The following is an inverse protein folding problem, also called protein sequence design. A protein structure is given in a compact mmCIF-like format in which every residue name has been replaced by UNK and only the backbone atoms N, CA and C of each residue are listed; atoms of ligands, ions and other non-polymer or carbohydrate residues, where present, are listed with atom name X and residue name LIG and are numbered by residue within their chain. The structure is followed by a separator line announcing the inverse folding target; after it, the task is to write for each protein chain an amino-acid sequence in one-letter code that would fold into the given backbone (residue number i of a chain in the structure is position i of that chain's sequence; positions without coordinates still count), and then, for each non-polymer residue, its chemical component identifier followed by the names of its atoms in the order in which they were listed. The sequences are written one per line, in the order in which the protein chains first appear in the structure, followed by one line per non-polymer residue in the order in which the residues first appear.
data_IF_795186162871
#
_entry.id   IF_795186162871
#
_cell.length_a   1.000
_cell.length_b   1.000
_cell.length_c   1.000
_cell.angle_alpha   90.00
_cell.angle_beta   90.00
_cell.angle_gamma   90.00
#
_symmetry.space_group_name_H-M   'P 1'
#
loop_
_entity.id
_entity.type
_entity.pdbx_description
1 polymer ?
#
# COMPACT_ATOMS: atom_id res chain seq x y z
N UNK A 1 -24.41 -23.35 13.44
CA UNK A 1 -24.10 -22.05 11.93
C UNK A 1 -22.88 -22.05 11.75
N UNK A 2 -22.33 -22.59 10.41
CA UNK A 2 -20.94 -22.41 9.71
C UNK A 2 -20.42 -21.28 9.06
N UNK A 3 -19.16 -20.60 10.39
CA UNK A 3 -18.99 -19.75 9.92
C UNK A 3 -17.67 -20.06 8.69
N UNK A 4 -18.08 -19.14 7.44
CA UNK A 4 -16.80 -18.74 6.53
C UNK A 4 -15.75 -18.38 6.93
N UNK A 5 -15.03 -19.71 7.20
CA UNK A 5 -14.14 -19.30 7.61
C UNK A 5 -12.66 -19.18 6.62
N UNK A 6 -13.47 -18.11 5.87
CA UNK A 6 -12.22 -17.26 4.94
C UNK A 6 -11.96 -16.25 6.02
N UNK A 7 -10.43 -16.25 6.13
CA UNK A 7 -9.89 -15.22 6.49
C UNK A 7 -9.78 -13.59 5.67
N UNK A 8 -10.65 -12.78 6.46
CA UNK A 8 -10.21 -11.54 5.58
C UNK A 8 -8.64 -11.00 5.63
N UNK A 9 -8.52 -11.28 4.14
CA UNK A 9 -7.07 -10.60 3.69
C UNK A 9 -6.94 -9.30 4.22
N UNK A 10 -5.89 -8.96 4.92
CA UNK A 10 -5.63 -7.79 5.44
C UNK A 10 -5.10 -7.32 4.26
N UNK A 11 -4.75 -6.51 4.04
CA UNK A 11 -3.34 -5.90 3.14
C UNK A 11 -2.98 -4.51 4.11
N UNK A 12 -1.83 -4.87 4.05
CA UNK A 12 -0.02 -4.24 4.54
C UNK A 12 0.07 -3.49 3.64
N UNK A 13 0.33 -2.19 4.32
CA UNK A 13 0.19 -0.83 3.18
C UNK A 13 1.41 -0.05 3.68
N UNK A 14 2.48 0.68 3.14
CA UNK A 14 3.88 1.46 3.30
C UNK A 14 3.77 2.26 2.66
N UNK A 15 4.10 3.42 3.48
CA UNK A 15 4.97 4.36 2.02
C UNK A 15 6.63 4.43 2.54
N UNK A 16 6.97 5.19 1.39
CA UNK A 16 8.67 5.14 1.67
C UNK A 16 8.99 6.32 0.78
N UNK A 17 10.15 6.89 1.17
CA UNK A 17 10.12 8.53 0.71
C UNK A 17 11.88 8.11 -0.38
N UNK A 18 11.94 8.37 -1.21
CA UNK A 18 12.98 8.10 -2.31
C UNK A 18 13.60 9.30 -2.36
N UNK A 19 15.26 9.39 -1.50
CA UNK A 19 15.55 11.21 -2.31
C UNK A 19 16.47 10.42 -2.66
N UNK A 20 16.57 10.80 -4.60
CA UNK A 20 17.81 11.27 -5.57
C UNK A 20 17.44 13.34 -5.62
N UNK A 21 17.72 13.23 -7.10
CA UNK A 21 18.00 14.62 -7.76
C UNK A 21 16.19 15.43 -7.33
N UNK A 22 15.73 14.25 -7.53
CA UNK A 22 13.94 14.39 -6.85
C UNK A 22 13.50 13.77 -6.13
N UNK A 23 12.68 14.31 -4.79
CA UNK A 23 12.20 13.48 -3.98
C UNK A 23 10.93 12.79 -4.35
N UNK A 24 10.65 11.56 -4.48
CA UNK A 24 9.63 10.57 -4.71
C UNK A 24 9.58 9.90 -3.96
N UNK A 25 7.79 9.69 -3.76
CA UNK A 25 7.42 8.99 -2.56
C UNK A 25 6.49 7.44 -3.67
N UNK A 26 6.62 6.36 -2.26
CA UNK A 26 6.64 5.06 -3.02
C UNK A 26 5.44 4.71 -2.27
N UNK A 27 4.50 4.19 -3.09
CA UNK A 27 3.65 3.36 -1.39
C UNK A 27 3.20 2.02 -2.21
N UNK A 28 3.28 1.01 -1.66
CA UNK A 28 3.14 -0.46 -1.60
C UNK A 28 1.84 -0.74 -0.58
N UNK A 29 0.95 -1.38 -1.60
CA UNK A 29 0.65 -2.69 -0.86
C UNK A 29 0.24 -4.42 -1.01
N UNK A 30 0.51 -4.57 -0.05
CA UNK A 30 0.60 -6.29 -0.25
C UNK A 30 -0.25 -7.23 0.75
N UNK A 31 -0.70 -8.46 0.45
CA UNK A 31 -1.21 -9.55 0.83
C UNK A 31 -0.34 -10.16 1.27
N UNK A 32 -0.37 -11.00 2.52
CA UNK A 32 1.53 -11.80 2.82
C UNK A 32 1.21 -12.84 2.42
N UNK A 33 -0.28 -13.74 1.80
CA UNK A 33 -0.44 -14.58 0.97
C UNK A 33 -0.56 -14.37 -0.33
N UNK A 34 -0.35 -13.35 -0.79
CA UNK A 34 0.37 -13.07 -2.78
C UNK A 34 1.50 -12.67 -2.66
N UNK A 35 2.44 -13.44 -3.46
CA UNK A 35 3.59 -13.14 -3.62
C UNK A 35 3.64 -11.63 -4.90
N UNK A 36 2.97 -10.99 -5.24
CA UNK A 36 2.99 -9.93 -6.13
C UNK A 36 2.44 -8.82 -5.26
N UNK A 37 3.21 -7.83 -4.67
CA UNK A 37 2.72 -6.41 -3.86
C UNK A 37 2.26 -5.48 -5.47
N UNK A 38 1.19 -4.57 -5.00
CA UNK A 38 1.09 -3.80 -5.89
C UNK A 38 2.17 -2.14 -5.59
N UNK A 39 2.57 -1.64 -6.49
CA UNK A 39 3.58 -0.15 -6.04
C UNK A 39 2.52 0.70 -6.77
N UNK A 40 2.68 1.93 -6.28
CA UNK A 40 2.45 3.53 -6.86
C UNK A 40 3.65 4.35 -6.78
N UNK A 41 3.92 5.47 -7.24
CA UNK A 41 4.87 6.53 -7.22
C UNK A 41 4.68 7.90 -7.77
N UNK A 42 4.49 8.48 -6.57
CA UNK A 42 4.32 9.97 -6.41
C UNK A 42 5.53 10.92 -6.54
N UNK A 43 5.06 11.72 -7.16
CA UNK A 43 6.16 13.30 -7.01
C UNK A 43 5.90 14.25 -6.07
N UNK A 44 4.53 14.15 -5.19
CA UNK A 44 4.45 14.41 -3.84
C UNK A 44 3.61 13.74 -2.92
N UNK A 45 4.26 14.03 -1.44
CA UNK A 45 4.07 13.54 -0.18
C UNK A 45 2.52 13.29 -0.01
N UNK A 46 1.73 14.41 -0.41
CA UNK A 46 0.36 14.85 -0.16
C UNK A 46 -0.26 13.57 -1.21
N UNK A 47 -0.23 13.37 -2.46
CA UNK A 47 -0.57 12.49 -2.67
C UNK A 47 -0.70 10.96 -2.73
N UNK A 48 0.93 10.83 -2.07
CA UNK A 48 1.35 9.61 -1.55
C UNK A 48 0.19 9.30 -0.35
N UNK A 49 0.09 10.29 0.56
CA UNK A 49 -0.63 10.41 2.11
C UNK A 49 -1.91 9.93 1.30
N UNK A 50 -2.60 10.44 0.33
CA UNK A 50 -3.81 10.05 -0.06
C UNK A 50 -4.27 8.60 -0.45
N UNK A 51 -3.39 8.42 -1.41
CA UNK A 51 -3.50 7.15 -1.61
C UNK A 51 -3.17 6.00 -0.49
N UNK A 52 -2.20 5.93 0.17
CA UNK A 52 -2.01 5.30 1.38
C UNK A 52 -3.31 5.62 2.23
N UNK A 53 -4.26 5.96 2.76
CA UNK A 53 -5.33 6.34 2.99
C UNK A 53 -6.46 5.59 2.35
N UNK A 54 -6.24 5.76 1.31
CA UNK A 54 -7.40 5.38 0.32
C UNK A 54 -7.22 3.85 0.46
N UNK A 55 -6.12 3.13 0.69
CA UNK A 55 -5.32 2.07 0.88
C UNK A 55 -6.22 1.32 1.82
N UNK A 56 -5.74 1.97 2.92
CA UNK A 56 -6.12 1.56 4.72
C UNK A 56 -7.86 1.32 4.63
N UNK A 57 -8.75 2.12 3.97
CA UNK A 57 -10.00 2.11 4.23
C UNK A 57 -10.64 0.43 3.71
#
# INVERSE_FOLDING_TARGET
MKHSKYPIKKWDVSIIELENDVTFYKVTRRISELEVPETKIFDSKEKAKEQFEQWLK
#
